data_IF_461929822248
#
_entry.id   IF_461929822248
#
_cell.length_a   1.000
_cell.length_b   1.000
_cell.length_c   1.000
_cell.angle_alpha   90.00
_cell.angle_beta   90.00
_cell.angle_gamma   90.00
#
_symmetry.space_group_name_H-M   'P 1'
#
loop_
_entity.id
_entity.type
_entity.pdbx_description
1 polymer ?
#
# COMPACT_ATOMS: atom_id res chain seq x y z
N UNK A 1 -31.54 1.85 0.83
CA UNK A 1 -31.05 0.83 -0.57
C UNK A 1 -29.97 1.47 -1.02
N UNK A 2 -28.76 0.22 -0.72
CA UNK A 2 -27.75 0.28 -0.88
C UNK A 2 -27.14 0.32 -2.95
N UNK A 3 -26.62 0.87 -3.58
CA UNK A 3 -26.39 0.85 -5.22
C UNK A 3 -25.14 0.08 -4.93
N UNK A 4 -25.09 -1.27 -5.40
CA UNK A 4 -23.85 -1.97 -5.56
C UNK A 4 -23.47 -1.35 -6.64
N UNK A 5 -22.09 -1.19 -6.64
CA UNK A 5 -21.36 -0.43 -7.72
C UNK A 5 -20.50 -1.30 -8.13
N UNK A 6 -20.87 -2.47 -9.31
CA UNK A 6 -19.98 -2.98 -10.04
C UNK A 6 -19.03 -3.00 -10.95
N UNK A 7 -17.60 -3.11 -10.30
CA UNK A 7 -16.69 -2.87 -10.65
C UNK A 7 -16.71 -3.97 -12.30
N UNK A 8 -16.53 -3.13 -13.41
CA UNK A 8 -16.10 -3.96 -14.98
C UNK A 8 -14.51 -4.18 -14.76
N UNK A 9 -14.39 -5.30 -15.03
CA UNK A 9 -12.78 -5.82 -15.60
C UNK A 9 -13.39 -5.68 -17.14
N UNK A 10 -12.91 -4.35 -17.57
CA UNK A 10 -12.58 -4.52 -19.23
C UNK A 10 -11.70 -5.59 -19.68
N UNK A 11 -12.12 -7.07 -20.08
CA UNK A 11 -11.81 -7.93 -20.87
C UNK A 11 -12.02 -7.97 -22.22
N UNK A 12 -10.98 -7.31 -22.99
CA UNK A 12 -11.13 -6.61 -24.50
C UNK A 12 -10.69 -8.06 -25.32
N UNK A 13 -11.84 -9.24 -25.43
CA UNK A 13 -11.97 -9.81 -26.65
C UNK A 13 -11.98 -9.43 -27.69
N UNK A 14 -10.90 -10.36 -28.34
CA UNK A 14 -11.01 -9.48 -29.72
C UNK A 14 -12.17 -10.13 -30.61
N UNK A 15 -12.87 -9.78 -31.05
CA UNK A 15 -14.17 -10.06 -31.61
C UNK A 15 -14.78 -8.49 -32.16
N UNK A 16 -14.98 -8.08 -33.25
CA UNK A 16 -15.92 -7.06 -33.23
C UNK A 16 -17.76 -7.30 -33.09
N UNK A 17 -17.71 -6.07 -32.24
CA UNK A 17 -19.58 -6.01 -31.82
C UNK A 17 -19.34 -5.11 -31.62
N UNK A 18 -20.82 -4.72 -32.55
CA UNK A 18 -20.66 -3.78 -32.54
C UNK A 18 -21.71 -2.95 -31.53
N UNK A 19 -21.30 -1.93 -31.44
CA UNK A 19 -21.97 -0.70 -30.56
C UNK A 19 -21.93 -0.57 -29.07
N UNK A 20 -20.71 -0.83 -28.47
CA UNK A 20 -20.29 -0.62 -27.42
C UNK A 20 -20.28 0.88 -27.34
N UNK A 21 -20.87 2.20 -26.97
CA UNK A 21 -20.01 3.23 -26.42
C UNK A 21 -18.73 4.01 -25.84
N UNK A 22 -18.27 4.19 -26.34
CA UNK A 22 -16.90 4.24 -25.88
C UNK A 22 -17.05 5.02 -24.86
N UNK A 23 -16.56 5.44 -23.72
CA UNK A 23 -16.89 5.61 -22.42
C UNK A 23 -16.40 7.55 -23.20
N UNK A 24 -17.04 8.59 -22.85
CA UNK A 24 -16.83 9.92 -23.64
C UNK A 24 -16.00 10.62 -23.32
N UNK A 25 -14.79 10.05 -22.44
CA UNK A 25 -13.60 10.52 -21.92
C UNK A 25 -12.99 11.30 -23.42
N UNK A 26 -12.93 12.83 -22.91
CA UNK A 26 -11.89 13.68 -23.84
C UNK A 26 -10.59 13.15 -22.92
N UNK A 27 -9.14 12.23 -23.85
CA UNK A 27 -8.00 12.80 -23.02
C UNK A 27 -7.22 13.85 -23.42
N UNK A 28 -7.99 14.48 -23.98
CA UNK A 28 -7.19 15.31 -25.05
C UNK A 28 -6.76 16.95 -24.25
N UNK A 29 -7.24 16.84 -22.73
CA UNK A 29 -7.35 17.92 -22.32
C UNK A 29 -6.55 17.41 -20.47
N UNK A 30 -5.37 17.30 -20.48
CA UNK A 30 -4.32 17.01 -19.23
C UNK A 30 -4.98 18.22 -18.26
N UNK A 31 -5.17 18.12 -16.90
CA UNK A 31 -5.32 19.04 -15.91
C UNK A 31 -3.99 19.40 -14.93
N UNK A 32 -3.13 20.39 -15.74
CA UNK A 32 -1.89 20.15 -15.11
C UNK A 32 -2.27 21.01 -13.61
N UNK A 33 -3.29 21.76 -13.10
CA UNK A 33 -3.31 22.36 -12.31
C UNK A 33 -3.66 21.31 -10.74
N UNK A 34 -3.62 19.93 -10.85
CA UNK A 34 -3.21 18.93 -9.93
C UNK A 34 -1.89 18.22 -9.63
N UNK A 35 -1.26 18.56 -10.53
CA UNK A 35 0.37 17.93 -10.91
C UNK A 35 1.36 17.68 -9.32
N UNK A 36 0.98 18.98 -8.63
CA UNK A 36 1.27 18.77 -7.17
C UNK A 36 0.84 17.81 -6.23
N UNK A 37 -0.73 17.77 -6.20
CA UNK A 37 -0.98 16.93 -5.28
C UNK A 37 -0.87 15.53 -5.89
N UNK A 38 -1.04 14.80 -7.30
CA UNK A 38 -0.81 13.94 -7.98
C UNK A 38 0.66 13.37 -8.08
N UNK A 39 1.48 14.18 -7.75
CA UNK A 39 3.23 13.86 -7.46
C UNK A 39 3.23 13.00 -5.85
N UNK A 40 2.52 13.89 -5.43
CA UNK A 40 2.60 13.79 -3.84
C UNK A 40 1.90 12.41 -3.54
N UNK A 41 0.62 12.09 -4.06
CA UNK A 41 0.04 10.62 -4.18
C UNK A 41 0.65 9.41 -4.86
N UNK A 42 1.18 9.92 -5.57
CA UNK A 42 2.45 8.87 -6.32
C UNK A 42 3.62 8.31 -5.90
N UNK A 43 4.26 9.69 -5.04
CA UNK A 43 5.23 9.29 -3.68
C UNK A 43 5.06 8.62 -2.81
N UNK A 44 4.04 8.61 -2.23
CA UNK A 44 3.56 7.83 -1.20
C UNK A 44 3.11 6.37 -1.52
N UNK A 45 2.31 6.35 -2.72
CA UNK A 45 2.26 5.22 -2.89
C UNK A 45 3.35 4.13 -3.73
N UNK A 46 4.46 4.98 -4.12
CA UNK A 46 5.86 4.11 -4.64
C UNK A 46 6.56 4.07 -3.16
N UNK A 47 6.26 4.42 -2.40
CA UNK A 47 7.01 3.99 -0.92
C UNK A 47 6.29 2.86 -0.29
N UNK A 48 4.93 3.18 -0.41
CA UNK A 48 4.01 2.00 0.26
C UNK A 48 4.26 0.59 -0.36
N UNK A 49 5.15 0.48 -1.96
CA UNK A 49 5.47 -0.27 -2.66
C UNK A 49 6.57 -1.04 -2.20
N UNK A 50 7.25 -0.29 -2.11
CA UNK A 50 9.18 -0.08 -1.65
C UNK A 50 8.97 -1.18 -0.63
N UNK A 51 8.04 -0.52 0.50
CA UNK A 51 8.01 -0.93 1.91
C UNK A 51 7.01 -2.41 2.12
N UNK A 52 6.18 -2.39 1.02
CA UNK A 52 5.65 -3.73 1.27
C UNK A 52 6.72 -5.05 0.76
N UNK A 53 7.42 -5.05 -0.23
CA UNK A 53 8.54 -5.14 -1.21
C UNK A 53 9.48 -5.48 -0.34
N UNK A 54 10.17 -4.69 0.63
CA UNK A 54 10.79 -4.72 1.77
C UNK A 54 10.78 -5.72 2.73
N UNK A 55 9.25 -5.63 3.07
CA UNK A 55 8.79 -6.22 4.17
C UNK A 55 8.87 -7.72 3.68
N UNK A 56 8.35 -7.93 2.96
CA UNK A 56 8.19 -9.47 1.92
C UNK A 56 9.84 -10.28 2.05
N UNK A 57 10.44 -9.50 1.49
CA UNK A 57 11.75 -10.05 1.17
C UNK A 57 12.59 -10.19 2.48
N UNK A 58 12.67 -9.82 3.74
CA UNK A 58 13.27 -9.22 5.02
C UNK A 58 12.25 -10.52 5.68
N UNK A 59 11.19 -10.68 5.56
CA UNK A 59 10.66 -11.72 5.91
C UNK A 59 10.95 -13.28 5.85
N UNK A 60 10.93 -13.04 4.18
CA UNK A 60 11.61 -14.52 3.72
C UNK A 60 13.19 -14.97 4.38
N UNK A 61 14.05 -13.72 4.14
CA UNK A 61 15.36 -13.83 4.69
C UNK A 61 15.14 -13.89 6.11
N UNK A 62 14.27 -13.69 7.08
CA UNK A 62 13.99 -14.27 8.36
C UNK A 62 13.75 -15.50 8.67
N UNK A 63 12.85 -15.93 8.10
CA UNK A 63 12.08 -17.25 8.18
C UNK A 63 12.97 -18.56 7.56
N UNK A 64 14.46 -18.26 6.74
CA UNK A 64 15.32 -19.06 6.56
C UNK A 64 16.17 -19.48 7.80
N UNK A 65 15.89 -18.43 8.99
CA UNK A 65 16.64 -18.61 10.51
C UNK A 65 15.92 -19.02 10.89
N UNK A 66 14.63 -20.00 10.67
CA UNK A 66 13.90 -21.02 11.26
C UNK A 66 13.38 -20.21 12.87
N UNK A 67 12.74 -18.72 12.65
CA UNK A 67 13.24 -18.20 14.00
C UNK A 67 12.04 -18.75 14.99
N UNK A 68 12.22 -18.09 16.33
CA UNK A 68 11.32 -18.65 17.21
C UNK A 68 10.14 -17.71 17.23
N UNK A 69 8.77 -18.01 16.64
CA UNK A 69 7.89 -17.93 16.37
C UNK A 69 7.18 -17.03 18.11
N UNK A 70 7.39 -17.05 18.92
CA UNK A 70 7.03 -16.47 20.25
C UNK A 70 8.09 -14.85 20.75
N UNK A 71 9.58 -14.69 19.92
CA UNK A 71 10.09 -13.69 19.61
C UNK A 71 10.00 -12.77 18.51
N UNK A 72 9.30 -13.55 17.63
CA UNK A 72 8.76 -12.48 16.37
C UNK A 72 8.58 -11.05 16.77
N UNK A 73 7.02 -11.40 17.50
CA UNK A 73 5.83 -10.05 16.90
C UNK A 73 5.76 -9.28 15.97
N UNK A 74 5.53 -8.42 15.94
CA UNK A 74 5.07 -7.90 14.53
C UNK A 74 6.51 -7.19 13.97
N UNK A 75 6.29 -6.92 12.74
CA UNK A 75 7.32 -6.51 11.84
C UNK A 75 7.05 -4.69 11.28
N UNK A 76 8.43 -4.06 11.03
CA UNK A 76 8.54 -2.90 10.94
C UNK A 76 9.37 -2.53 9.76
N UNK A 77 9.82 -1.67 8.97
CA UNK A 77 10.75 -1.73 8.16
C UNK A 77 10.70 0.05 7.55
N UNK A 78 12.16 0.11 7.27
CA UNK A 78 12.56 1.54 7.79
C UNK A 78 13.50 1.87 6.14
N UNK A 79 13.77 2.81 5.21
CA UNK A 79 14.52 2.86 4.61
C UNK A 79 16.10 3.55 5.80
N UNK A 80 17.17 3.35 5.34
CA UNK A 80 17.96 3.37 6.33
C UNK A 80 18.55 4.92 5.31
N UNK A 81 20.39 5.52 6.28
CA UNK A 81 20.76 6.76 5.32
C UNK A 81 21.62 6.68 4.45
N UNK A 82 21.90 4.92 4.53
CA UNK A 82 22.61 4.33 3.34
C UNK A 82 21.75 3.70 1.94
N UNK A 83 20.49 4.19 2.48
CA UNK A 83 19.58 3.97 0.97
C UNK A 83 19.09 2.71 1.13
N UNK A 84 19.54 1.54 1.94
CA UNK A 84 19.01 0.35 1.84
C UNK A 84 17.79 0.10 3.16
N UNK A 85 17.07 -0.87 2.60
CA UNK A 85 16.11 -0.99 3.25
C UNK A 85 16.39 -2.10 4.63
N UNK A 86 15.95 -1.74 5.91
CA UNK A 86 16.17 -2.67 7.32
C UNK A 86 14.61 -3.11 7.53
N UNK A 87 14.57 -4.64 7.76
CA UNK A 87 13.48 -5.19 8.56
C UNK A 87 13.47 -5.59 9.71
N UNK A 88 12.91 -5.40 10.98
CA UNK A 88 12.78 -5.62 12.04
C UNK A 88 11.54 -6.10 12.29
N UNK A 89 12.08 -7.15 13.69
CA UNK A 89 10.62 -8.04 14.52
C UNK A 89 11.39 -7.77 15.53
N UNK A 90 9.72 -7.93 15.85
CA UNK A 90 9.64 -7.38 17.21
C UNK A 90 8.49 -6.77 17.95
N UNK A 91 8.89 -6.63 19.21
CA UNK A 91 7.30 -6.08 19.98
C UNK A 91 7.63 -4.60 20.98
N UNK A 92 6.71 -3.77 21.21
CA UNK A 92 7.15 -2.76 22.22
C UNK A 92 7.67 -3.78 23.62
N UNK A 93 7.72 -2.86 24.47
CA UNK A 93 8.06 -3.08 25.73
C UNK A 93 6.73 -3.14 26.66
N UNK A 94 6.52 -3.73 27.60
CA UNK A 94 5.26 -3.34 28.42
C UNK A 94 5.30 -2.14 28.86
N UNK A 95 5.63 -1.23 28.78
CA UNK A 95 5.41 0.06 29.04
C UNK A 95 5.38 0.72 27.18
N UNK A 96 5.52 0.45 26.35
CA UNK A 96 5.60 1.05 25.10
C UNK A 96 6.51 2.28 25.24
N UNK A 97 7.95 1.85 25.39
CA UNK A 97 8.81 3.21 25.45
C UNK A 97 9.92 2.51 24.38
N UNK A 98 9.75 0.86 25.00
CA UNK A 98 10.83 0.38 23.59
C UNK A 98 10.52 -0.50 22.96
N UNK A 99 10.96 -0.59 22.07
CA UNK A 99 10.78 -1.60 20.70
C UNK A 99 12.26 -2.63 21.19
N UNK A 100 11.43 -3.63 21.41
CA UNK A 100 12.61 -4.86 21.21
C UNK A 100 12.86 -5.62 20.39
N UNK A 101 13.70 -5.64 19.61
CA UNK A 101 14.00 -6.20 18.44
C UNK A 101 14.69 -7.45 18.48
N UNK A 102 14.10 -8.76 18.12
CA UNK A 102 14.86 -10.21 18.44
C UNK A 102 15.39 -10.31 16.62
N UNK A 103 14.97 -10.06 15.77
CA UNK A 103 15.07 -10.62 14.35
C UNK A 103 15.84 -8.73 13.27
N UNK A 104 16.35 -8.95 12.86
CA UNK A 104 16.97 -7.98 12.06
C UNK A 104 17.06 -8.46 10.30
N UNK A 105 16.48 -7.80 9.09
CA UNK A 105 17.10 -8.18 7.49
C UNK A 105 17.57 -6.84 7.04
N UNK A 106 18.48 -6.58 6.16
CA UNK A 106 19.17 -5.79 6.02
C UNK A 106 18.83 -5.82 3.88
N UNK A 107 18.76 -5.34 3.56
CA UNK A 107 19.00 -5.28 1.81
C UNK A 107 20.61 -5.08 1.65
N UNK A 108 20.88 -6.18 0.72
CA UNK A 108 22.62 -6.10 0.10
C UNK A 108 22.95 -5.11 -0.84
N UNK A 109 21.85 -4.39 -1.18
CA UNK A 109 22.24 -3.84 -1.98
C UNK A 109 21.06 -2.54 -2.04
N UNK A 110 21.09 -1.27 -2.94
CA UNK A 110 19.90 -0.70 -3.16
C UNK A 110 19.14 -1.43 -4.37
N UNK A 111 17.75 -1.73 -4.34
CA UNK A 111 17.09 -2.08 -5.13
C UNK A 111 17.06 -3.58 -5.52
N UNK A 112 17.67 -4.26 -4.74
CA UNK A 112 18.13 -5.73 -4.89
C UNK A 112 17.14 -6.49 -3.53
N UNK A 113 16.91 -7.52 -4.20
CA UNK A 113 15.39 -8.14 -3.84
C UNK A 113 16.45 -9.25 -2.34
N UNK A 114 17.66 -9.27 -1.96
CA UNK A 114 18.53 -10.29 -1.34
C UNK A 114 18.87 -9.28 -0.16
N UNK A 115 18.11 -9.95 1.07
CA UNK A 115 18.55 -9.56 2.40
C UNK A 115 19.11 -10.42 3.22
N UNK A 116 19.97 -10.07 4.10
CA UNK A 116 21.22 -10.72 4.94
C UNK A 116 19.82 -10.66 6.37
N UNK A 117 20.07 -11.79 7.24
CA UNK A 117 19.19 -11.44 8.06
C UNK A 117 19.86 -12.23 9.41
N UNK A 118 19.35 -11.64 10.90
CA UNK A 118 20.10 -12.40 11.97
C UNK A 118 19.26 -12.19 12.87
N UNK A 119 19.68 -12.96 14.05
CA UNK A 119 19.21 -13.25 15.50
C UNK A 119 19.80 -12.53 16.19
N UNK A 120 18.78 -11.44 16.94
CA UNK A 120 19.34 -10.46 18.13
C UNK A 120 19.13 -11.29 19.67
N UNK A 121 20.26 -11.38 20.38
CA UNK A 121 20.35 -12.37 21.05
C UNK A 121 21.22 -11.74 22.08
N UNK A 122 21.03 -10.68 23.16
CA UNK A 122 20.05 -10.37 23.48
C UNK A 122 19.43 -9.57 22.54
N UNK A 123 17.80 -9.22 22.75
CA UNK A 123 17.18 -8.34 22.21
C UNK A 123 17.53 -7.16 21.78
N UNK A 124 17.45 -6.43 21.13
CA UNK A 124 18.01 -4.82 20.56
C UNK A 124 16.95 -4.17 21.16
N UNK A 125 17.17 -3.08 21.59
CA UNK A 125 16.39 -2.07 22.29
C UNK A 125 16.80 -0.55 21.63
N UNK A 126 15.28 -0.47 21.12
CA UNK A 126 14.91 0.93 20.13
C UNK A 126 13.87 2.11 21.21
N UNK A 127 14.47 2.94 21.85
CA UNK A 127 13.61 3.61 22.08
C UNK A 127 13.25 4.73 20.87
N UNK A 128 13.92 4.93 20.37
CA UNK A 128 13.89 5.91 18.47
C UNK A 128 12.74 5.52 17.71
N UNK A 129 13.20 5.36 16.72
CA UNK A 129 12.29 5.41 15.35
C UNK A 129 11.73 4.40 15.76
N UNK A 130 12.09 3.01 15.70
CA UNK A 130 11.05 1.53 15.98
C UNK A 130 10.14 1.50 16.91
N UNK A 131 10.16 2.08 18.11
CA UNK A 131 9.07 2.21 19.29
C UNK A 131 8.42 3.49 18.48
N UNK A 132 8.87 5.22 18.48
CA UNK A 132 7.56 5.23 17.84
C UNK A 132 6.75 5.13 16.67
N UNK A 133 7.30 4.46 15.74
CA UNK A 133 6.56 3.61 14.60
C UNK A 133 5.77 2.76 15.21
N UNK A 134 5.96 1.57 15.69
CA UNK A 134 5.38 0.85 16.64
C UNK A 134 4.34 1.01 17.20
N UNK A 135 4.32 2.17 18.04
CA UNK A 135 3.01 2.81 18.99
C UNK A 135 2.13 3.38 17.74
N UNK A 136 2.86 4.04 16.59
CA UNK A 136 1.74 4.82 16.00
C UNK A 136 0.85 3.50 15.03
N UNK A 137 1.72 2.61 14.84
CA UNK A 137 0.86 1.37 14.52
C UNK A 137 -0.21 0.70 14.80
N UNK A 138 0.08 0.65 16.93
CA UNK A 138 -0.94 0.37 17.51
C UNK A 138 -2.08 1.14 17.40
N UNK A 139 -1.74 2.41 17.41
CA UNK A 139 -2.69 3.35 17.64
C UNK A 139 -3.33 3.24 16.23
N UNK A 140 -2.90 3.08 14.91
CA UNK A 140 -3.94 2.50 13.48
C UNK A 140 -4.88 1.54 14.16
N UNK A 141 -4.05 0.60 14.15
CA UNK A 141 -4.50 -0.60 14.26
C UNK A 141 -5.53 -0.55 15.47
N UNK A 142 -6.05 -0.02 16.43
CA UNK A 142 -7.04 0.32 17.99
C UNK A 142 -7.77 0.63 16.77
N UNK A 143 -7.65 2.24 16.43
CA UNK A 143 -8.46 2.69 16.06
C UNK A 143 -9.13 1.98 14.76
N UNK A 144 -8.60 1.19 14.26
CA UNK A 144 -9.51 0.53 12.93
C UNK A 144 -10.47 -0.84 13.50
N UNK A 145 -9.95 -1.12 14.37
CA UNK A 145 -11.01 -2.10 15.31
C UNK A 145 -10.58 -2.94 14.89
N UNK A 146 -11.18 -4.43 15.23
CA UNK A 146 -11.34 -5.86 14.74
C UNK A 146 -12.25 -5.91 13.20
N UNK A 147 -11.31 -7.07 12.70
CA UNK A 147 -11.11 -7.71 10.80
C UNK A 147 -11.03 -9.06 11.36
N UNK A 148 -12.17 -9.39 10.14
CA UNK A 148 -12.64 -10.77 9.66
C UNK A 148 -11.72 -11.59 8.73
N UNK A 149 -10.45 -10.83 8.35
CA UNK A 149 -9.87 -11.40 7.21
C UNK A 149 -8.17 -10.32 7.71
N UNK A 150 -6.82 -10.77 6.92
CA UNK A 150 -5.67 -10.08 7.50
C UNK A 150 -5.70 -9.13 6.73
N UNK A 151 -5.11 -8.24 6.89
CA UNK A 151 -4.54 -6.71 6.83
C UNK A 151 -2.97 -6.76 6.76
N UNK A 152 -1.97 -6.08 5.92
CA UNK A 152 -0.84 -5.86 5.81
C UNK A 152 -0.77 -4.33 6.21
N UNK A 153 0.07 -4.03 7.06
CA UNK A 153 0.30 -2.88 7.77
C UNK A 153 1.54 -2.18 7.55
N UNK A 154 1.55 -0.99 6.95
CA UNK A 154 2.34 0.12 6.67
C UNK A 154 2.99 1.19 7.54
N UNK A 155 3.91 1.59 8.01
CA UNK A 155 4.16 2.86 9.16
C UNK A 155 5.15 3.68 8.25
N UNK A 156 5.11 4.39 7.61
CA UNK A 156 5.59 5.51 6.99
C UNK A 156 5.73 7.34 7.54
N UNK A 157 6.69 8.04 7.62
CA UNK A 157 7.14 9.18 8.00
C UNK A 157 6.10 9.96 6.99
N UNK A 158 5.31 10.55 7.81
CA UNK A 158 3.93 11.48 6.94
C UNK A 158 4.86 12.43 6.66
N UNK A 159 5.50 13.56 6.91
CA UNK A 159 5.94 15.08 6.48
C UNK A 159 7.67 14.51 7.19
N UNK A 160 8.03 16.27 6.60
CA UNK A 160 9.08 16.79 7.40
C UNK A 160 8.82 16.96 9.05
N UNK A 161 7.65 16.94 9.35
CA UNK A 161 7.18 17.00 10.89
C UNK A 161 7.17 16.15 11.40
N UNK A 162 7.41 14.86 11.35
CA UNK A 162 7.67 13.83 11.67
C UNK A 162 6.31 13.03 12.08
N UNK A 163 5.57 13.03 12.09
CA UNK A 163 4.26 12.53 11.90
C UNK A 163 4.32 10.99 11.45
N UNK A 164 3.46 10.17 11.45
CA UNK A 164 3.28 9.17 10.71
C UNK A 164 2.21 8.63 10.04
N UNK A 165 1.72 8.12 8.66
CA UNK A 165 1.24 7.52 8.55
C UNK A 165 0.95 6.09 8.71
N UNK A 166 0.54 5.79 9.06
CA UNK A 166 -0.21 4.27 9.15
C UNK A 166 -1.19 3.50 8.08
N UNK A 167 -0.90 2.73 7.39
CA UNK A 167 -1.72 2.16 6.37
C UNK A 167 -2.36 0.90 6.73
N UNK A 168 -3.45 0.57 6.39
CA UNK A 168 -3.79 -0.94 6.47
C UNK A 168 -4.56 -1.60 5.52
N UNK A 169 -4.05 -2.42 4.84
CA UNK A 169 -4.51 -2.58 3.81
C UNK A 169 -4.59 -4.13 3.83
N UNK A 170 -5.62 -4.63 2.70
CA UNK A 170 -6.24 -6.04 2.83
C UNK A 170 -5.02 -6.82 2.43
N UNK A 171 -4.84 -7.79 3.13
CA UNK A 171 -3.87 -8.56 2.44
C UNK A 171 -4.37 -9.72 1.42
N UNK A 172 -3.29 -10.40 0.56
CA UNK A 172 -4.39 -11.40 -0.51
C UNK A 172 -4.51 -12.27 0.67
N UNK A 173 -5.60 -13.28 0.20
CA UNK A 173 -6.13 -14.61 0.67
C UNK A 173 -5.95 -15.39 0.07
N UNK A 174 -5.86 -15.19 -1.92
CA UNK A 174 -5.85 -16.89 -1.94
C UNK A 174 -4.56 -16.19 -3.34
N UNK A 175 -3.59 -17.07 -3.86
CA UNK A 175 -2.93 -17.18 -5.14
C UNK A 175 -3.55 -16.47 -6.16
N UNK A 176 -2.58 -15.11 -6.54
CA UNK A 176 -2.90 -14.78 -7.88
C UNK A 176 -4.07 -13.62 -7.74
N UNK A 177 -5.21 -13.45 -6.41
CA UNK A 177 -5.69 -12.72 -6.10
C UNK A 177 -5.49 -11.39 -5.78
N UNK A 178 -5.60 -10.42 -6.22
CA UNK A 178 -5.29 -9.09 -5.24
C UNK A 178 -6.40 -8.02 -4.67
N UNK A 179 -6.25 -8.13 -3.48
CA UNK A 179 -7.47 -7.15 -3.17
C UNK A 179 -7.18 -5.22 -3.05
N UNK A 180 -8.13 -4.64 -3.88
CA UNK A 180 -8.09 -3.02 -3.93
C UNK A 180 -8.85 -3.01 -3.10
N UNK A 181 -8.88 -1.76 -2.30
CA UNK A 181 -9.75 -1.16 -1.63
C UNK A 181 -10.11 -1.62 -0.04
N UNK A 182 -10.52 -1.52 0.72
CA UNK A 182 -11.17 -1.51 1.82
C UNK A 182 -9.89 -0.96 2.94
N UNK A 183 -9.31 -0.03 2.49
CA UNK A 183 -7.98 0.29 3.36
C UNK A 183 -8.28 1.25 3.68
N UNK A 184 -7.21 2.05 4.89
CA UNK A 184 -7.33 3.03 5.30
C UNK A 184 -6.21 3.70 5.93
N UNK A 185 -5.98 4.88 6.07
CA UNK A 185 -4.58 5.83 6.37
C UNK A 185 -5.18 6.62 7.89
N UNK A 186 -4.00 5.99 8.80
CA UNK A 186 -4.04 6.99 9.79
C UNK A 186 -2.81 8.08 9.83
N UNK A 187 -2.80 9.33 10.40
CA UNK A 187 -2.07 10.31 10.58
C UNK A 187 -2.03 10.29 11.89
N UNK A 188 -0.81 9.76 12.83
CA UNK A 188 -0.24 10.03 14.07
C UNK A 188 0.97 10.72 14.07
N UNK A 189 0.52 11.12 15.73
CA UNK A 189 1.93 12.46 16.11
C UNK A 189 2.97 11.83 15.80
N UNK A 190 4.08 12.45 15.93
CA UNK A 190 5.52 12.19 15.89
C UNK A 190 6.24 11.50 16.93
N UNK A 191 5.50 11.52 18.11
CA UNK A 191 5.94 10.48 19.29
C UNK A 191 5.15 9.13 19.37
N UNK A 192 4.24 9.10 18.52
CA UNK A 192 3.29 7.65 18.07
C UNK A 192 2.31 7.17 19.04
N UNK A 193 1.88 8.63 20.01
CA UNK A 193 0.73 8.25 20.85
C UNK A 193 -0.13 9.07 20.45
N UNK A 194 -0.87 9.62 19.55
CA UNK A 194 -1.80 10.48 19.40
C UNK A 194 -2.61 10.43 17.78
N UNK A 195 -3.39 10.20 17.74
CA UNK A 195 -4.66 9.98 16.56
C UNK A 195 -5.00 11.49 16.23
N UNK A 196 -4.44 11.89 14.79
CA UNK A 196 -4.51 13.21 14.89
C UNK A 196 -5.66 13.20 13.31
N UNK A 197 -5.80 11.92 12.31
CA UNK A 197 -5.70 12.09 11.49
C UNK A 197 -6.83 10.35 11.01
N UNK A 198 -7.90 10.31 10.31
CA UNK A 198 -8.22 9.07 10.07
C UNK A 198 -8.62 9.20 8.72
N UNK A 199 -8.55 8.80 7.70
CA UNK A 199 -9.09 8.18 6.51
C UNK A 199 -9.59 7.40 5.95
N UNK A 200 -10.63 6.84 5.41
CA UNK A 200 -11.00 5.70 4.80
C UNK A 200 -10.46 5.90 3.84
N UNK A 201 -9.57 5.17 2.48
CA UNK A 201 -9.16 5.33 1.21
C UNK A 201 -10.44 4.93 0.18
N UNK A 202 -10.70 3.71 0.24
CA UNK A 202 -12.14 2.54 -0.12
C UNK A 202 -12.86 2.27 0.94
N UNK A 203 -14.66 2.40 0.31
CA UNK A 203 -15.05 1.46 0.77
C UNK A 203 -15.27 0.09 0.85
N UNK A 204 -14.83 -0.57 -0.24
CA UNK A 204 -15.23 -1.93 -0.53
C UNK A 204 -13.83 -2.54 -0.99
N UNK A 205 -13.76 -3.80 -0.68
CA UNK A 205 -12.53 -4.59 -1.45
C UNK A 205 -13.11 -5.36 -2.62
N UNK A 206 -12.90 -4.85 -3.64
CA UNK A 206 -12.39 -5.92 -5.09
C UNK A 206 -11.17 -6.61 -5.22
N UNK A 207 -11.89 -7.84 -5.20
CA UNK A 207 -10.72 -9.33 -5.33
C UNK A 207 -10.70 -9.19 -6.63
N UNK A 208 -9.56 -8.92 -7.10
CA UNK A 208 -8.92 -8.52 -8.80
C UNK A 208 -8.42 -9.77 -8.95
N UNK A 209 -8.52 -10.41 -9.89
CA UNK A 209 -7.95 -11.56 -10.28
C UNK A 209 -6.79 -11.16 -11.25
N UNK A 210 -5.61 -12.03 -11.48
CA UNK A 210 -4.55 -11.55 -12.47
C UNK A 210 -5.01 -12.79 -13.55
N UNK A 211 -5.19 -13.42 -13.35
CA UNK A 211 -5.27 -14.23 -14.54
C UNK A 211 -6.45 -14.33 -14.83
N UNK A 212 -6.42 -14.05 -16.73
CA UNK A 212 -7.09 -13.40 -17.52
C UNK A 212 -8.06 -15.00 -17.86
N UNK A 213 -9.10 -14.93 -18.62
CA UNK A 213 -9.74 -16.17 -18.98
C UNK A 213 -8.87 -16.98 -20.09
N UNK A 214 -8.91 -17.92 -20.61
CA UNK A 214 -8.42 -18.64 -22.08
C UNK A 214 -8.75 -17.53 -22.89
N UNK A 215 -7.77 -17.22 -23.61
CA UNK A 215 -7.46 -16.41 -25.02
C UNK A 215 -7.71 -14.84 -24.78
N UNK A 216 -7.93 -14.40 -23.35
CA UNK A 216 -7.89 -12.76 -22.64
C UNK A 216 -6.38 -12.15 -22.55
N UNK A 217 -6.96 -11.10 -22.90
CA UNK A 217 -5.29 -10.54 -22.21
C UNK A 217 -5.93 -9.22 -21.35
N UNK A 218 -5.20 -9.06 -20.05
CA UNK A 218 -6.14 -7.98 -19.08
C UNK A 218 -4.95 -6.74 -19.56
N UNK A 219 -5.29 -5.90 -19.59
CA UNK A 219 -4.54 -4.22 -20.38
C UNK A 219 -4.91 -3.12 -20.00
N UNK A 220 -5.57 -3.08 -18.80
CA UNK A 220 -5.99 -2.46 -17.70
C UNK A 220 -6.88 -2.35 -16.49
N UNK A 221 -6.58 -1.74 -15.57
CA UNK A 221 -7.54 -1.90 -14.79
C UNK A 221 -9.03 -0.68 -14.87
N UNK A 222 -9.88 -0.63 -14.21
CA UNK A 222 -10.86 0.35 -13.98
C UNK A 222 -11.38 0.04 -12.61
N UNK A 223 -11.73 1.68 -11.88
CA UNK A 223 -12.73 1.38 -10.96
C UNK A 223 -13.15 2.91 -10.44
N UNK A 224 -13.80 3.06 -9.81
CA UNK A 224 -14.38 4.58 -9.62
C UNK A 224 -14.31 5.14 -8.32
N UNK A 225 -13.47 6.15 -8.00
CA UNK A 225 -13.25 6.94 -6.90
C UNK A 225 -14.76 7.61 -6.34
N UNK A 226 -14.68 7.23 -5.26
CA UNK A 226 -16.48 7.23 -4.39
C UNK A 226 -16.75 8.20 -3.50
N UNK A 227 -15.24 8.11 -2.26
CA UNK A 227 -14.92 8.94 -1.12
C UNK A 227 -14.21 9.96 -1.60
N UNK A 228 -13.23 10.43 -2.56
CA UNK A 228 -12.84 11.44 -3.33
C UNK A 228 -12.97 11.94 -4.24
N UNK A 229 -12.99 12.87 -4.88
CA UNK A 229 -12.39 13.25 -6.31
C UNK A 229 -11.08 13.17 -7.30
N UNK A 230 -10.04 12.45 -6.29
CA UNK A 230 -8.78 11.90 -6.50
C UNK A 230 -8.69 10.84 -6.42
N UNK A 231 -7.39 10.27 -6.98
CA UNK A 231 -6.89 8.48 -6.57
C UNK A 231 -6.14 8.79 -5.08
N UNK A 232 -6.34 8.02 -4.76
CA UNK A 232 -5.84 7.26 -3.45
C UNK A 232 -3.52 6.82 -3.23
N UNK A 233 -3.24 7.10 -2.72
CA UNK A 233 -1.36 6.41 -2.34
C UNK A 233 -2.01 5.03 -2.69
N UNK A 234 -3.10 4.39 -2.17
CA UNK A 234 -3.02 2.73 -2.33
C UNK A 234 -3.39 2.25 -3.93
N UNK A 235 -4.36 3.43 -4.82
CA UNK A 235 -3.78 2.67 -6.48
C UNK A 235 -2.70 2.87 -6.80
N UNK A 236 -2.31 3.52 -6.43
CA UNK A 236 -0.54 3.94 -7.00
C UNK A 236 0.11 2.35 -6.37
N UNK A 237 -0.14 2.50 -5.12
CA UNK A 237 0.27 1.01 -4.39
C UNK A 237 -0.20 -0.06 -5.24
N UNK A 238 -0.76 -0.51 -6.01
CA UNK A 238 -1.97 -1.67 -6.38
C UNK A 238 -1.46 -1.31 -7.51
N UNK A 239 -1.20 -0.65 -8.54
CA UNK A 239 -0.71 -0.76 -9.78
C UNK A 239 0.96 -1.21 -9.67
N UNK A 240 1.62 -1.15 -8.66
CA UNK A 240 2.80 -1.00 -8.54
C UNK A 240 3.39 -2.64 -8.33
N UNK A 241 2.46 -3.06 -7.37
CA UNK A 241 2.66 -4.54 -6.72
C UNK A 241 1.77 -5.81 -7.32
N UNK A 242 0.81 -5.16 -7.98
CA UNK A 242 0.29 -6.39 -8.99
C UNK A 242 0.98 -7.15 -10.31
N UNK A 243 0.95 -8.23 -10.26
CA UNK A 243 1.33 -8.53 -12.02
C UNK A 243 0.12 -9.50 -12.46
N UNK A 244 -0.23 -9.35 -13.86
CA UNK A 244 0.92 -8.56 -14.85
C UNK A 244 0.46 -6.77 -14.25
N UNK A 245 1.77 -5.96 -14.31
CA UNK A 245 1.46 -4.67 -14.64
C UNK A 245 0.93 -3.88 -15.55
N UNK A 246 -0.32 -3.18 -15.28
CA UNK A 246 -1.10 -2.88 -16.28
C UNK A 246 -1.41 -1.32 -15.80
N UNK A 247 -1.86 -0.65 -16.33
CA UNK A 247 -2.05 0.72 -16.11
C UNK A 247 -4.03 0.50 -15.11
N UNK A 248 -4.24 1.15 -14.71
CA UNK A 248 -5.35 1.62 -13.97
C UNK A 248 -6.47 3.17 -14.03
N UNK A 249 -7.38 3.00 -14.33
CA UNK A 249 -8.09 4.01 -14.62
C UNK A 249 -9.21 4.07 -13.61
N UNK A 250 -9.31 5.34 -12.96
CA UNK A 250 -9.90 6.10 -12.27
C UNK A 250 -11.14 6.86 -12.35
N UNK A 251 -12.36 6.64 -12.64
CA UNK A 251 -13.21 7.86 -12.53
C UNK A 251 -13.59 8.43 -11.25
N UNK A 252 -13.88 9.40 -11.12
CA UNK A 252 -14.14 10.15 -10.01
C UNK A 252 -14.91 11.75 -10.95
N UNK A 253 -15.59 12.37 -9.57
CA UNK A 253 -17.09 13.19 -9.73
C UNK A 253 -16.68 14.13 -11.08
N UNK A 254 -15.46 14.77 -10.99
CA UNK A 254 -15.30 15.70 -11.91
C UNK A 254 -14.10 15.37 -12.81
N UNK A 255 -13.31 14.21 -12.87
CA UNK A 255 -12.16 14.16 -13.06
C UNK A 255 -12.21 12.18 -13.26
N UNK A 256 -11.30 12.08 -14.43
CA UNK A 256 -10.89 10.83 -14.83
C UNK A 256 -9.12 10.71 -15.01
N UNK A 257 -8.61 9.85 -14.25
CA UNK A 257 -7.60 9.85 -13.97
C UNK A 257 -6.72 8.47 -14.63
N UNK A 258 -5.63 8.49 -15.18
CA UNK A 258 -4.50 7.43 -15.19
C UNK A 258 -3.42 7.04 -14.33
N UNK A 259 -3.32 6.21 -13.97
CA UNK A 259 -2.24 5.61 -13.33
C UNK A 259 -1.64 4.67 -13.78
N UNK A 260 -0.13 5.03 -14.28
CA UNK A 260 0.39 4.29 -15.01
C UNK A 260 1.53 3.38 -14.49
N UNK A 261 1.91 2.60 -15.23
CA UNK A 261 2.68 0.99 -14.76
C UNK A 261 3.66 1.78 -13.78
N UNK A 262 4.47 3.11 -13.90
CA UNK A 262 5.28 3.42 -12.84
C UNK A 262 5.13 4.05 -11.55
N UNK A 263 4.07 4.20 -11.82
CA UNK A 263 2.91 4.85 -10.62
C UNK A 263 2.47 6.54 -10.89
N UNK A 264 2.83 7.01 -11.95
CA UNK A 264 2.59 8.03 -12.32
C UNK A 264 1.39 8.51 -12.72
N UNK A 265 0.36 9.65 -12.04
CA UNK A 265 -0.89 9.83 -12.44
C UNK A 265 -0.91 11.15 -13.64
N UNK A 266 -2.58 10.40 -14.70
CA UNK A 266 -2.68 12.04 -15.27
C UNK A 266 -4.01 12.43 -15.30
N UNK A 267 -4.38 13.36 -15.03
CA UNK A 267 -5.82 13.75 -14.56
C UNK A 267 -5.93 14.29 -15.89
N UNK A 268 -7.43 14.21 -15.87
CA UNK A 268 -8.54 14.27 -17.51
C UNK A 268 -9.53 15.04 -16.62
N UNK A 269 -9.68 16.51 -16.83
CA UNK A 269 -11.17 16.68 -16.65
C UNK A 269 -12.54 16.39 -17.59
N UNK A 270 -13.62 15.51 -16.69
CA UNK A 270 -14.67 15.62 -16.98
C UNK A 270 -15.02 16.53 -17.74
N UNK A 271 -15.87 16.88 -18.85
CA UNK A 271 -16.50 17.87 -19.71
C UNK A 271 -17.87 17.53 -19.28
#
# INVERSE_FOLDING_TARGET
>A
MASALTAALLVVAGQRSAGAQQPTWSTEHVDESLRPELDAITARGRLLAEYDLAAWHGTDAVMELRPDQSRMGGYLARRREDGLWEVVFGRLDGEGNDYLIAYRAVQRRAGDTVYTAATLSPREHDAGWYARAARALDIGKNAFGPVNRPYNTVVIPASDDGDWFVYLMPAPTQPGVFPLGGDARYRVSRDGRTLLQYRRLHNTILEVRQTPQPGATIKAGYHTAVLDDRPEDTDVFHVLSREPKVPEYIASKSYFFRVEVDGRITAYRQR
#
